data_IF_281196776015
#
_entry.id   IF_281196776015
#
_cell.length_a   1.000
_cell.length_b   1.000
_cell.length_c   1.000
_cell.angle_alpha   90.00
_cell.angle_beta   90.00
_cell.angle_gamma   90.00
#
_symmetry.space_group_name_H-M   'P 1'
#
loop_
_entity.id
_entity.type
_entity.pdbx_description
1 polymer ?
#
# COMPACT_ATOMS: atom_id res chain seq x y z
N UNK A 1 16.35 -2.18 5.76
CA UNK A 1 17.21 -2.41 4.33
C UNK A 1 17.55 -3.91 4.23
N UNK A 2 17.59 -4.65 3.16
CA UNK A 2 17.68 -5.55 2.69
C UNK A 2 19.56 -6.16 2.65
N UNK A 3 19.42 -6.78 3.57
CA UNK A 3 20.97 -7.28 3.78
C UNK A 3 21.11 -8.58 2.68
N UNK A 4 22.39 -8.98 2.83
CA UNK A 4 22.94 -10.14 2.04
C UNK A 4 22.71 -11.09 2.47
N UNK A 5 21.99 -12.04 2.00
CA UNK A 5 21.68 -13.33 2.60
C UNK A 5 19.75 -13.30 3.09
N UNK A 6 19.16 -12.34 3.08
CA UNK A 6 17.85 -11.93 3.28
C UNK A 6 17.34 -12.74 2.06
N UNK A 7 16.32 -13.66 2.42
CA UNK A 7 15.50 -14.24 1.43
C UNK A 7 14.43 -13.31 1.05
N UNK A 8 14.17 -12.64 -0.39
CA UNK A 8 13.08 -12.12 -0.83
C UNK A 8 12.35 -12.59 -0.61
N UNK A 9 11.00 -13.14 0.31
CA UNK A 9 10.41 -13.50 0.91
C UNK A 9 9.01 -13.10 -0.67
N UNK A 10 8.83 -12.08 -0.65
CA UNK A 10 7.73 -12.15 -2.12
C UNK A 10 7.63 -12.16 -2.91
N UNK A 11 9.21 -12.33 -3.27
CA UNK A 11 10.04 -13.26 -4.96
C UNK A 11 9.47 -14.61 -4.84
N UNK A 12 9.70 -15.17 -3.26
CA UNK A 12 9.63 -16.47 -3.44
C UNK A 12 8.18 -17.20 -2.96
N UNK A 13 7.50 -16.10 -2.71
CA UNK A 13 5.96 -16.21 -2.63
C UNK A 13 5.53 -16.47 -4.36
N UNK A 14 5.70 -15.22 -5.10
CA UNK A 14 5.40 -15.26 -6.36
C UNK A 14 5.42 -16.17 -7.35
N UNK A 15 7.19 -16.76 -6.81
CA UNK A 15 7.54 -18.48 -7.45
C UNK A 15 6.28 -19.46 -7.44
N UNK A 16 6.15 -19.44 -6.37
CA UNK A 16 4.94 -20.54 -5.51
C UNK A 16 3.37 -20.29 -6.26
N UNK A 17 3.02 -19.30 -6.35
CA UNK A 17 1.79 -18.65 -6.82
C UNK A 17 1.92 -18.89 -8.76
N UNK A 18 3.45 -18.72 -9.32
CA UNK A 18 3.10 -18.85 -10.80
C UNK A 18 3.25 -20.12 -10.82
N UNK A 19 3.20 -21.79 -10.04
CA UNK A 19 2.97 -23.10 -9.87
C UNK A 19 1.68 -23.24 -9.78
N UNK A 20 0.31 -22.68 -9.59
CA UNK A 20 -0.75 -22.41 -9.84
C UNK A 20 -0.95 -23.00 -11.62
N UNK A 21 -2.01 -24.39 -11.91
CA UNK A 21 -1.91 -24.60 -12.59
C UNK A 21 -2.89 -23.25 -13.61
N UNK A 22 -2.89 -23.60 -14.81
CA UNK A 22 -3.64 -22.76 -15.85
C UNK A 22 -4.85 -22.89 -15.85
N UNK A 23 -5.81 -22.32 -15.78
CA UNK A 23 -7.45 -22.29 -15.60
C UNK A 23 -7.88 -23.27 -17.10
N UNK A 24 -8.93 -23.12 -17.46
CA UNK A 24 -9.60 -23.58 -18.84
C UNK A 24 -9.49 -22.54 -19.75
N UNK A 25 -9.94 -21.34 -18.66
CA UNK A 25 -9.78 -19.98 -19.40
C UNK A 25 -8.12 -18.87 -19.72
N UNK A 26 -7.43 -19.83 -19.73
CA UNK A 26 -5.92 -19.34 -19.52
C UNK A 26 -5.03 -18.89 -18.37
N UNK A 27 -4.37 -18.06 -17.82
CA UNK A 27 -3.83 -18.03 -16.65
C UNK A 27 -4.30 -17.75 -15.84
N UNK A 28 -3.99 -18.24 -14.54
CA UNK A 28 -5.19 -18.20 -13.36
C UNK A 28 -5.17 -17.14 -12.88
N UNK A 29 -6.06 -15.99 -12.41
CA UNK A 29 -6.13 -14.58 -12.58
C UNK A 29 -6.10 -14.53 -10.58
N UNK A 30 -4.62 -13.95 -9.95
CA UNK A 30 -4.92 -13.35 -9.14
C UNK A 30 -5.24 -11.87 -8.21
N UNK A 31 -6.04 -11.72 -7.57
CA UNK A 31 -6.53 -10.34 -7.48
C UNK A 31 -5.19 -10.02 -6.21
N UNK A 32 -5.03 -9.16 -6.32
CA UNK A 32 -3.65 -8.34 -5.30
C UNK A 32 -4.08 -7.09 -4.99
N UNK A 33 -4.69 -6.82 -3.70
CA UNK A 33 -4.80 -5.38 -3.17
C UNK A 33 -3.69 -4.48 -3.14
N UNK A 34 -3.44 -3.37 -3.22
CA UNK A 34 -2.60 -2.57 -2.79
C UNK A 34 -1.29 -3.02 -2.48
N UNK A 35 -0.70 -3.58 -3.43
CA UNK A 35 0.88 -4.33 -3.46
C UNK A 35 1.81 -3.32 -3.09
N UNK A 36 2.78 -3.68 -2.28
CA UNK A 36 3.76 -3.18 -1.40
C UNK A 36 4.63 -2.58 -2.35
N UNK A 37 5.12 -2.58 -3.08
CA UNK A 37 5.48 -1.89 -4.13
C UNK A 37 5.32 -2.38 -5.56
N UNK A 38 5.68 -1.55 -6.62
CA UNK A 38 4.90 -1.59 -7.94
C UNK A 38 5.84 -2.48 -8.74
N UNK A 39 7.69 -2.40 -8.43
CA UNK A 39 8.53 -3.22 -9.07
C UNK A 39 8.25 -4.74 -8.55
N UNK A 40 7.35 -5.03 -7.36
CA UNK A 40 6.96 -6.50 -7.09
C UNK A 40 6.07 -7.14 -8.12
N UNK A 41 5.53 -6.47 -8.92
CA UNK A 41 4.33 -7.12 -10.16
C UNK A 41 5.41 -7.97 -11.17
N UNK A 42 6.56 -7.85 -11.74
CA UNK A 42 7.40 -8.41 -12.25
C UNK A 42 8.28 -9.76 -11.65
N UNK A 43 7.65 -10.38 -10.37
CA UNK A 43 8.00 -11.36 -9.90
C UNK A 43 6.94 -12.44 -10.39
N UNK A 44 5.49 -12.25 -10.46
CA UNK A 44 5.04 -13.42 -10.93
C UNK A 44 5.20 -13.63 -12.59
N UNK A 45 5.08 -15.02 -12.83
CA UNK A 45 5.50 -15.94 -13.71
C UNK A 45 3.75 -16.08 -14.71
N UNK A 46 4.35 -16.41 -16.39
CA UNK A 46 3.43 -16.42 -16.98
C UNK A 46 2.21 -17.15 -16.85
N UNK A 47 2.52 -18.29 -15.90
CA UNK A 47 0.77 -19.22 -15.58
C UNK A 47 -0.15 -18.69 -14.57
N UNK A 48 -0.04 -17.25 -14.09
CA UNK A 48 -0.69 -16.65 -13.28
C UNK A 48 -1.01 -15.39 -13.96
N UNK A 49 -2.20 -14.92 -13.87
CA UNK A 49 -2.44 -13.33 -14.48
C UNK A 49 -2.79 -12.83 -13.06
N UNK A 50 -1.80 -12.02 -12.29
CA UNK A 50 -1.82 -10.81 -11.24
C UNK A 50 -2.78 -9.21 -11.79
N UNK A 51 -4.17 -9.56 -11.09
CA UNK A 51 -4.89 -8.15 -11.23
C UNK A 51 -4.36 -7.35 -10.31
N UNK A 52 -4.25 -5.81 -9.91
CA UNK A 52 -3.63 -5.18 -9.12
C UNK A 52 -4.98 -4.29 -8.79
N UNK A 53 -5.11 -4.14 -7.98
CA UNK A 53 -6.47 -3.79 -7.57
C UNK A 53 -5.95 -2.46 -6.05
N UNK A 54 -6.94 -1.94 -5.78
CA UNK A 54 -6.80 -0.77 -4.65
C UNK A 54 -7.90 -0.69 -3.84
N UNK A 55 -7.60 -0.93 -2.46
CA UNK A 55 -8.70 -0.62 -1.56
C UNK A 55 -9.00 0.87 -1.04
N UNK A 56 -8.27 1.93 -1.85
CA UNK A 56 -8.42 2.92 -1.19
C UNK A 56 -9.91 3.76 -1.75
N UNK A 57 -10.32 3.03 -2.49
CA UNK A 57 -11.75 3.02 -2.72
C UNK A 57 -13.03 3.49 -2.06
N UNK A 58 -12.74 1.72 -1.30
CA UNK A 58 -13.16 1.78 -0.20
C UNK A 58 -13.43 2.37 1.06
N UNK A 59 -11.94 2.56 1.25
CA UNK A 59 -11.46 3.79 2.72
C UNK A 59 -11.98 5.05 2.29
N UNK A 60 -12.15 5.73 1.33
CA UNK A 60 -12.65 6.82 0.77
C UNK A 60 -14.40 6.76 1.20
N UNK A 61 -15.10 5.42 0.97
CA UNK A 61 -16.25 5.56 0.96
C UNK A 61 -16.42 5.20 2.86
N UNK A 62 -15.91 5.24 3.57
CA UNK A 62 -15.67 4.46 4.71
C UNK A 62 -15.53 6.47 5.78
N UNK A 63 -14.81 6.91 4.58
CA UNK A 63 -14.21 8.51 5.44
C UNK A 63 -15.68 8.97 5.09
N UNK A 64 -16.23 9.21 4.02
CA UNK A 64 -17.56 10.05 3.78
C UNK A 64 -18.74 9.62 5.20
N UNK A 65 -19.06 8.39 5.67
CA UNK A 65 -19.73 7.59 6.27
C UNK A 65 -19.32 8.27 7.99
N UNK A 66 -18.23 9.21 7.73
CA UNK A 66 -17.56 9.23 9.48
C UNK A 66 -18.71 10.65 9.95
N UNK A 67 -19.21 10.80 11.12
CA UNK A 67 -19.86 12.10 11.78
C UNK A 67 -19.19 13.52 11.30
N UNK A 68 -17.86 13.25 11.20
CA UNK A 68 -17.08 14.34 11.13
C UNK A 68 -16.45 14.44 9.74
N UNK A 69 -17.14 13.74 8.77
CA UNK A 69 -16.43 13.70 7.19
C UNK A 69 -15.59 15.10 6.75
N UNK A 70 -16.26 16.29 7.41
CA UNK A 70 -15.61 17.60 6.64
C UNK A 70 -14.58 17.85 7.55
N UNK A 71 -13.93 17.34 8.75
CA UNK A 71 -12.64 17.42 9.22
C UNK A 71 -11.58 16.37 9.22
N UNK A 72 -11.31 15.55 7.79
CA UNK A 72 -10.61 14.92 8.17
C UNK A 72 -9.04 15.51 7.66
N UNK A 73 -8.19 14.75 8.25
CA UNK A 73 -6.85 15.07 7.50
C UNK A 73 -5.52 13.87 7.80
N UNK A 74 -5.61 13.62 6.36
CA UNK A 74 -4.39 12.24 5.88
C UNK A 74 -3.03 12.66 6.73
N UNK A 75 -2.85 11.82 7.38
CA UNK A 75 -1.31 11.98 7.98
C UNK A 75 -0.62 10.22 6.96
N UNK A 76 0.64 10.79 6.40
CA UNK A 76 1.36 9.76 5.84
C UNK A 76 2.63 9.72 6.70
N UNK A 77 2.67 8.22 6.97
CA UNK A 77 3.75 7.87 8.48
C UNK A 77 5.14 7.55 7.45
N UNK A 78 5.57 8.09 6.04
CA UNK A 78 6.61 8.39 5.27
C UNK A 78 6.24 8.57 3.76
N UNK A 79 7.45 8.48 3.56
CA UNK A 79 7.51 9.11 2.00
C UNK A 79 7.25 8.19 0.48
N UNK A 80 7.13 6.45 1.44
CA UNK A 80 6.77 5.73 0.53
C UNK A 80 5.34 5.39 0.24
N UNK A 81 4.57 5.57 1.50
CA UNK A 81 2.97 5.65 1.52
C UNK A 81 2.63 7.06 0.72
N UNK A 82 3.20 8.06 1.46
CA UNK A 82 3.44 9.54 0.31
C UNK A 82 2.71 9.24 -1.39
N UNK A 83 4.13 8.66 -1.79
CA UNK A 83 4.53 8.53 -3.24
C UNK A 83 3.42 7.38 -3.80
N UNK A 84 2.95 6.54 -2.87
CA UNK A 84 1.77 5.46 -3.48
C UNK A 84 0.06 6.03 -3.60
N UNK A 85 -0.07 6.92 -2.37
CA UNK A 85 -1.53 6.61 -2.36
C UNK A 85 -1.69 8.93 -2.65
N UNK A 86 -0.67 9.38 -2.49
CA UNK A 86 -0.99 10.75 -2.27
C UNK A 86 -2.20 11.22 -3.20
N UNK A 87 -1.91 10.87 -4.35
CA UNK A 87 -2.63 11.05 -6.10
C UNK A 87 -4.16 10.64 -5.37
N UNK A 88 -4.44 9.70 -5.12
CA UNK A 88 -5.96 9.25 -4.63
C UNK A 88 -6.26 9.93 -3.57
N UNK A 89 -5.58 10.55 -2.61
CA UNK A 89 -5.74 11.16 -1.25
C UNK A 89 -6.05 12.79 -1.37
N UNK A 90 -5.84 13.31 -2.12
CA UNK A 90 -5.09 14.85 -2.82
C UNK A 90 -6.36 15.32 -2.19
N UNK A 91 -7.56 14.76 -2.18
CA UNK A 91 -8.92 15.69 -1.46
C UNK A 91 -8.74 16.23 -0.19
N UNK A 92 -8.57 15.36 0.70
CA UNK A 92 -8.15 15.75 2.13
C UNK A 92 -6.81 16.57 1.83
N UNK A 93 -6.85 17.64 3.26
CA UNK A 93 -5.66 18.25 3.90
C UNK A 93 -4.69 17.28 3.83
N UNK A 94 -3.55 17.42 3.85
CA UNK A 94 -2.26 15.91 3.92
C UNK A 94 -1.22 16.79 5.10
N UNK A 95 -0.55 15.89 5.45
CA UNK A 95 0.97 16.10 6.44
C UNK A 95 1.36 14.87 6.36
N UNK A 96 2.80 15.21 5.74
CA UNK A 96 3.76 13.76 5.81
C UNK A 96 5.00 14.03 7.44
N UNK A 97 4.66 12.73 7.63
CA UNK A 97 5.36 12.49 9.37
C UNK A 97 6.62 11.83 8.79
N UNK A 98 8.10 12.30 8.93
CA UNK A 98 8.91 11.21 8.39
C UNK A 98 9.50 11.94 10.02
N UNK A 99 9.18 11.04 11.20
CA UNK A 99 9.30 10.95 12.60
C UNK A 99 10.40 10.02 12.59
N UNK A 100 11.68 10.16 12.88
CA UNK A 100 12.73 9.37 13.70
C UNK A 100 12.79 10.15 14.51
N UNK A 101 11.74 10.59 15.44
CA UNK A 101 11.87 10.33 16.44
C UNK A 101 10.20 10.51 17.68
N UNK A 102 9.50 9.72 18.03
CA UNK A 102 8.35 9.74 18.93
C UNK A 102 8.19 10.92 19.90
N UNK A 103 9.49 10.95 20.57
CA UNK A 103 9.97 12.18 22.23
C UNK A 103 9.59 13.77 21.44
N UNK A 104 9.31 13.75 20.14
CA UNK A 104 9.73 15.50 20.11
C UNK A 104 8.47 16.28 19.58
N UNK A 105 7.71 15.34 19.28
CA UNK A 105 5.98 16.03 19.57
C UNK A 105 5.01 15.67 20.55
N UNK A 106 5.40 15.22 21.99
CA UNK A 106 4.71 15.11 23.13
C UNK A 106 5.22 16.42 23.57
N UNK A 107 6.43 17.24 23.21
CA UNK A 107 7.08 18.15 23.99
C UNK A 107 6.70 19.49 23.19
N UNK A 108 6.28 19.75 22.13
CA UNK A 108 5.68 20.95 21.71
C UNK A 108 4.43 21.93 22.51
N UNK A 109 5.07 23.55 22.84
CA UNK A 109 4.27 24.05 23.69
C UNK A 109 2.86 24.35 22.82
N UNK A 110 2.79 24.26 21.49
CA UNK A 110 1.50 24.77 20.44
C UNK A 110 0.70 24.07 19.55
N UNK A 111 0.37 22.73 20.05
CA UNK A 111 -0.98 22.56 20.11
C UNK A 111 -1.78 23.10 20.71
N UNK A 112 -3.10 23.23 19.88
CA UNK A 112 -4.50 23.62 20.94
C UNK A 112 -4.95 21.96 20.89
#
# INVERSE_FOLDING_TARGET
MEDEGDVATAFTLARILSNIPISRGGPTSLVIFDIHALQERFYFGDNVLPCFESGIPLLLNRLQQLPDSDNITIAFPDDGAWKRFHKQLQHFPMVCTTLIDCSTLINHPDYP
#
